data_IF_786867049108
#
_entry.id   IF_786867049108
#
_cell.length_a   1.000
_cell.length_b   1.000
_cell.length_c   1.000
_cell.angle_alpha   90.00
_cell.angle_beta   90.00
_cell.angle_gamma   90.00
#
_symmetry.space_group_name_H-M   'P 1'
#
loop_
_entity.id
_entity.type
_entity.pdbx_description
1 polymer ?
#
# COMPACT_ATOMS: atom_id res chain seq x y z
N UNK A 1 -8.48 -2.70 18.93
CA UNK A 1 -7.42 -3.31 18.96
C UNK A 1 -6.59 -3.17 20.48
N UNK A 2 -6.63 -3.43 21.26
CA UNK A 2 -5.39 -3.26 22.52
C UNK A 2 -4.35 -2.40 22.55
N UNK A 3 -3.99 -1.31 23.11
CA UNK A 3 -2.75 -0.19 23.02
C UNK A 3 -1.25 -0.82 23.10
N UNK A 4 -1.29 -2.26 23.71
CA UNK A 4 0.09 -2.94 23.99
C UNK A 4 0.72 -3.90 22.97
N UNK A 5 -0.09 -3.72 22.43
CA UNK A 5 -0.61 -4.82 21.13
C UNK A 5 -0.01 -4.31 19.80
N UNK A 6 -0.51 -3.22 19.94
CA UNK A 6 -0.64 -2.31 18.90
C UNK A 6 1.20 -1.77 18.85
N UNK A 7 1.85 -1.35 19.91
CA UNK A 7 3.42 -1.03 20.39
C UNK A 7 4.30 -2.02 20.24
N UNK A 8 3.92 -3.16 20.36
CA UNK A 8 4.77 -4.88 19.72
C UNK A 8 4.19 -4.94 18.19
N UNK A 9 3.08 -4.55 17.92
CA UNK A 9 3.25 -4.99 16.50
C UNK A 9 3.86 -3.82 15.24
N UNK A 10 3.77 -2.47 15.86
CA UNK A 10 4.91 -1.41 15.33
C UNK A 10 6.84 -1.27 15.24
N UNK A 11 6.76 -1.96 16.51
CA UNK A 11 8.37 -2.53 16.90
C UNK A 11 8.46 -3.60 15.71
N UNK A 12 7.89 -4.65 15.10
CA UNK A 12 7.71 -5.48 14.62
C UNK A 12 7.40 -5.35 13.31
N UNK A 13 7.68 -4.07 12.76
CA UNK A 13 7.08 -3.39 11.49
C UNK A 13 5.69 -3.72 10.67
N UNK A 14 4.91 -3.87 11.68
CA UNK A 14 3.24 -4.48 11.60
C UNK A 14 2.42 -3.63 11.59
N UNK A 15 3.06 -2.48 11.91
CA UNK A 15 2.08 -0.92 11.67
C UNK A 15 1.45 -0.92 10.85
N UNK A 16 1.62 -0.94 9.58
CA UNK A 16 0.34 -1.31 8.63
C UNK A 16 -0.40 -2.37 8.68
N UNK A 17 -0.63 -3.58 9.24
CA UNK A 17 -1.34 -4.78 9.29
C UNK A 17 -2.65 -3.73 10.47
N UNK A 18 -1.99 -3.07 11.65
CA UNK A 18 -2.54 -2.59 12.86
C UNK A 18 -3.62 -1.63 11.86
N UNK A 19 -3.17 -0.72 11.12
CA UNK A 19 -4.11 0.33 10.38
C UNK A 19 -5.19 -0.15 9.60
N UNK A 20 -4.73 -1.44 8.74
CA UNK A 20 -5.78 -1.92 7.87
C UNK A 20 -7.02 -2.58 9.05
N UNK A 21 -6.35 -3.21 9.70
CA UNK A 21 -7.74 -3.86 11.27
C UNK A 21 -8.28 -2.84 11.32
N UNK A 22 -7.85 -1.70 12.21
CA UNK A 22 -8.89 -0.52 12.42
C UNK A 22 -9.38 0.33 11.57
N UNK A 23 -9.31 0.39 10.14
CA UNK A 23 -9.94 0.33 8.95
C UNK A 23 -11.11 -0.31 9.00
N UNK A 24 -11.03 -1.46 8.77
CA UNK A 24 -12.22 -2.83 8.70
C UNK A 24 -12.69 -2.59 10.11
N UNK A 25 -12.29 -2.47 10.98
CA UNK A 25 -13.05 -2.51 12.64
C UNK A 25 -14.00 -1.38 12.22
N UNK A 26 -13.36 -0.68 11.43
CA UNK A 26 -14.89 0.73 11.55
C UNK A 26 -15.89 0.91 10.11
N UNK A 27 -15.44 -0.46 9.46
CA UNK A 27 -15.95 -0.43 7.82
C UNK A 27 -17.21 -0.84 8.67
N UNK A 28 -18.65 -0.20 8.46
CA UNK A 28 -19.89 -0.99 8.34
C UNK A 28 -20.45 -2.22 7.29
N UNK A 29 -19.57 -2.13 6.38
CA UNK A 29 -20.10 -2.92 5.02
C UNK A 29 -19.68 -4.49 5.24
N UNK A 30 -18.80 -4.37 5.93
CA UNK A 30 -17.98 -5.57 6.39
C UNK A 30 -18.09 -6.73 7.44
N UNK A 31 -19.26 -6.11 8.42
CA UNK A 31 -19.78 -6.75 9.66
C UNK A 31 -20.77 -7.78 8.69
N UNK A 32 -20.93 -7.99 7.61
CA UNK A 32 -22.01 -9.26 7.40
C UNK A 32 -20.88 -10.33 6.19
N UNK A 33 -19.87 -9.97 6.45
CA UNK A 33 -18.64 -10.97 6.01
C UNK A 33 -18.57 -12.51 6.98
N UNK A 34 -18.63 -13.32 6.42
CA UNK A 34 -18.02 -14.24 7.19
C UNK A 34 -16.42 -14.12 7.55
N UNK A 35 -16.09 -15.04 8.34
CA UNK A 35 -14.63 -15.01 8.43
C UNK A 35 -13.44 -15.19 7.58
N UNK A 36 -13.83 -16.03 6.80
CA UNK A 36 -12.95 -16.05 5.59
C UNK A 36 -13.08 -14.98 4.72
N UNK A 37 -14.31 -14.51 4.01
CA UNK A 37 -13.99 -13.37 3.12
C UNK A 37 -14.12 -11.72 4.03
N UNK A 38 -14.09 -11.67 5.35
CA UNK A 38 -13.23 -11.06 5.55
C UNK A 38 -11.67 -10.72 6.29
N UNK A 39 -11.08 -12.19 6.51
CA UNK A 39 -9.74 -12.51 6.17
C UNK A 39 -9.58 -12.45 5.18
N UNK A 40 -9.73 -12.43 3.54
CA UNK A 40 -9.33 -12.19 2.08
C UNK A 40 -9.47 -10.91 2.04
N UNK A 41 -10.48 -10.15 2.71
CA UNK A 41 -10.36 -8.49 2.64
C UNK A 41 -9.27 -7.96 3.41
N UNK A 42 -8.56 -8.64 4.36
CA UNK A 42 -7.90 -8.05 5.16
C UNK A 42 -6.66 -7.84 4.87
N UNK A 43 -6.35 -9.60 4.18
CA UNK A 43 -5.18 -9.57 3.32
C UNK A 43 -4.88 -9.08 1.60
N UNK A 44 -5.98 -8.69 1.27
CA UNK A 44 -5.87 -8.15 -0.21
C UNK A 44 -5.77 -6.38 -0.25
N UNK A 45 -6.50 -6.17 1.36
CA UNK A 45 -6.11 -4.01 1.53
C UNK A 45 -5.02 -3.92 2.41
N UNK A 46 -4.34 -5.01 3.28
CA UNK A 46 -2.80 -5.41 3.19
C UNK A 46 -1.91 -5.22 2.28
N UNK A 47 -1.47 -6.27 1.27
CA UNK A 47 -1.17 -6.27 0.16
C UNK A 47 -1.24 -4.91 -0.79
N UNK A 48 -2.60 -3.88 -1.08
CA UNK A 48 -2.49 -2.84 -1.70
C UNK A 48 -1.76 -2.05 -1.05
N UNK A 49 -1.62 -2.06 0.49
CA UNK A 49 -0.99 -1.02 0.93
C UNK A 49 0.49 -1.23 1.25
N UNK A 50 0.80 -2.39 1.19
CA UNK A 50 2.60 -2.42 0.82
C UNK A 50 3.36 -2.26 -0.62
N UNK A 51 2.02 -2.91 -1.68
CA UNK A 51 2.73 -2.52 -2.94
C UNK A 51 2.75 -0.73 -2.75
N UNK A 52 1.46 0.59 -2.50
CA UNK A 52 1.37 1.41 -2.38
C UNK A 52 2.80 2.32 -1.69
N UNK A 53 2.86 1.74 -0.65
CA UNK A 53 4.15 1.79 -0.01
C UNK A 53 5.69 1.37 -1.18
N UNK A 54 5.81 0.45 -1.41
CA UNK A 54 6.71 0.34 -2.40
C UNK A 54 7.32 0.96 -3.66
N UNK A 55 5.42 1.37 -4.29
CA UNK A 55 5.74 2.67 -5.39
C UNK A 55 6.21 3.85 -4.89
N UNK A 56 5.48 4.41 -3.85
CA UNK A 56 6.06 5.69 -3.25
C UNK A 56 7.40 5.67 -3.18
N UNK A 57 8.02 4.76 -2.44
CA UNK A 57 9.47 4.51 -2.65
C UNK A 57 10.36 4.44 -3.82
N UNK A 58 9.64 3.88 -4.43
CA UNK A 58 10.81 3.86 -5.94
C UNK A 58 10.40 5.03 -6.91
N UNK A 59 9.43 5.33 -6.32
CA UNK A 59 8.98 6.86 -7.14
C UNK A 59 9.81 7.90 -6.51
N UNK A 60 9.94 8.16 -5.35
CA UNK A 60 10.73 9.25 -4.59
C UNK A 60 12.64 8.71 -4.94
N UNK A 61 12.66 7.97 -5.09
CA UNK A 61 14.04 6.96 -5.51
C UNK A 61 14.22 7.75 -6.89
N UNK A 62 13.61 7.29 -7.70
CA UNK A 62 13.76 8.25 -8.91
C UNK A 62 13.19 9.38 -9.31
N UNK A 63 12.74 9.92 -8.45
CA UNK A 63 12.28 11.61 -8.18
C UNK A 63 14.23 12.21 -8.22
N UNK A 64 14.74 11.74 -7.27
CA UNK A 64 16.01 12.00 -6.65
C UNK A 64 16.78 11.76 -7.88
N UNK A 65 16.82 10.36 -8.49
CA UNK A 65 17.69 10.19 -9.35
C UNK A 65 18.19 10.93 -10.89
N UNK A 66 16.20 11.03 -11.56
CA UNK A 66 16.60 11.66 -12.41
C UNK A 66 15.51 13.06 -12.29
N UNK A 67 16.10 14.37 -11.52
CA UNK A 67 15.40 15.45 -11.16
C UNK A 67 14.50 16.44 -12.71
N UNK A 68 14.82 16.28 -13.68
CA UNK A 68 14.24 16.31 -15.03
C UNK A 68 13.60 15.49 -15.62
N UNK A 69 13.14 14.21 -15.30
CA UNK A 69 12.78 13.55 -16.04
C UNK A 69 10.78 13.98 -16.01
N UNK A 70 10.60 13.78 -17.22
CA UNK A 70 9.03 14.26 -17.35
C UNK A 70 9.02 13.17 -18.18
N UNK A 71 7.34 13.14 -18.08
CA UNK A 71 6.55 12.51 -19.48
C UNK A 71 6.78 13.15 -20.81
N UNK A 72 6.87 14.10 -20.48
CA UNK A 72 6.85 15.48 -21.43
C UNK A 72 8.10 15.00 -22.32
N UNK A 73 9.14 14.98 -21.78
CA UNK A 73 10.33 14.49 -21.62
C UNK A 73 10.56 13.36 -22.93
N UNK A 74 9.54 12.45 -22.45
CA UNK A 74 10.02 10.95 -22.86
C UNK A 74 10.20 10.67 -24.19
N UNK A 75 11.19 10.19 -25.05
CA UNK A 75 11.23 9.77 -26.26
C UNK A 75 10.50 8.36 -26.40
N UNK A 76 9.47 8.56 -26.98
CA UNK A 76 8.73 7.46 -27.25
C UNK A 76 9.02 6.36 -28.40
N UNK A 77 9.44 6.78 -29.59
CA UNK A 77 10.14 6.90 -30.83
C UNK A 77 11.63 5.43 -30.39
N UNK A 78 12.55 6.24 -29.86
CA UNK A 78 13.71 5.43 -29.03
C UNK A 78 13.36 4.34 -28.23
N UNK A 79 12.10 4.40 -27.37
CA UNK A 79 11.88 3.42 -26.36
C UNK A 79 10.58 2.32 -27.46
N UNK A 80 10.53 2.63 -28.41
CA UNK A 80 9.66 1.74 -29.09
C UNK A 80 8.16 1.64 -28.58
N UNK A 81 7.62 2.74 -27.61
CA UNK A 81 6.77 2.62 -27.07
C UNK A 81 5.46 2.89 -28.12
N UNK A 82 4.89 2.27 -28.69
CA UNK A 82 3.46 2.88 -29.03
C UNK A 82 2.21 3.39 -28.51
N UNK A 83 2.14 4.60 -28.79
CA UNK A 83 1.33 5.32 -27.86
C UNK A 83 -0.56 5.05 -28.46
#
# INVERSE_FOLDING_TARGET
MNMELKKQLTVLELGDLVSVIESQEKNVSLVELNYNDGLEHLLAELITERLNRLIARFTKNAELKYPNASLETLDCEARAINM
#
